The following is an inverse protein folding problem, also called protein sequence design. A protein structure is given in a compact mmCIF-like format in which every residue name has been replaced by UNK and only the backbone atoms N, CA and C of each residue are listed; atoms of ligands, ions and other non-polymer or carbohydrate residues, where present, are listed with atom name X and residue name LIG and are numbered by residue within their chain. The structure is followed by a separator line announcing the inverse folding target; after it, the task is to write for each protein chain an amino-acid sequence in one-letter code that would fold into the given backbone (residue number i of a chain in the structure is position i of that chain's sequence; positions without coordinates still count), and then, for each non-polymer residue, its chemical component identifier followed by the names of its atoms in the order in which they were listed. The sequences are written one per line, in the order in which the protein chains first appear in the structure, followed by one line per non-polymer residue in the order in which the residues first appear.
data_IF_331376710791
#
_entry.id   IF_331376710791
#
_cell.length_a   1.000
_cell.length_b   1.000
_cell.length_c   1.000
_cell.angle_alpha   90.00
_cell.angle_beta   90.00
_cell.angle_gamma   90.00
#
_symmetry.space_group_name_H-M   'P 1'
#
loop_
_entity.id
_entity.type
_entity.pdbx_description
1 polymer ?
#
# COMPACT_ATOMS: atom_id res chain seq x y z
N UNK A 1 -16.84 11.48 7.52
CA UNK A 1 -15.39 11.95 7.00
C UNK A 1 -14.38 12.12 7.74
N UNK A 2 -13.20 11.28 7.65
CA UNK A 2 -12.37 11.57 8.87
C UNK A 2 -11.27 12.46 8.02
N UNK A 3 -11.03 13.51 9.08
CA UNK A 3 -9.98 14.81 8.88
C UNK A 3 -9.10 14.32 9.28
N UNK A 4 -7.83 14.67 8.71
CA UNK A 4 -6.59 14.30 8.95
C UNK A 4 -5.83 15.30 9.51
N UNK A 5 -5.11 15.70 9.96
CA UNK A 5 -4.03 16.86 10.72
C UNK A 5 -3.41 17.28 9.91
N UNK A 6 -3.15 19.03 9.94
CA UNK A 6 -2.22 19.92 8.59
C UNK A 6 -1.26 18.92 8.47
N UNK A 7 0.03 19.12 9.82
CA UNK A 7 1.22 18.25 9.83
C UNK A 7 1.45 16.83 9.20
N UNK A 8 0.21 15.98 9.53
CA UNK A 8 -0.20 14.61 8.70
C UNK A 8 0.01 14.79 6.80
N UNK A 9 -0.91 15.90 7.02
CA UNK A 9 -1.41 15.86 5.50
C UNK A 9 -0.20 16.45 4.45
N UNK A 10 0.78 17.45 5.19
CA UNK A 10 2.00 17.79 4.87
C UNK A 10 3.35 16.55 4.72
N UNK A 11 3.42 16.08 5.75
CA UNK A 11 4.45 14.52 5.48
C UNK A 11 3.91 13.80 4.16
N UNK A 12 2.53 13.49 4.03
CA UNK A 12 2.08 12.89 2.99
C UNK A 12 2.07 13.60 1.88
N UNK A 13 1.68 14.77 1.24
CA UNK A 13 1.99 15.60 0.46
C UNK A 13 3.66 15.40 -0.30
N UNK A 14 4.19 16.13 0.98
CA UNK A 14 5.90 15.99 0.81
C UNK A 14 6.52 14.15 0.19
N UNK A 15 5.61 13.13 0.63
CA UNK A 15 6.19 12.26 0.21
C UNK A 15 5.37 11.40 -1.00
N UNK A 16 4.65 11.99 -1.46
CA UNK A 16 4.03 12.27 -2.73
C UNK A 16 4.60 12.99 -3.93
N UNK A 17 5.71 13.58 -3.96
CA UNK A 17 7.03 14.11 -4.47
C UNK A 17 7.71 13.15 -5.12
N UNK A 18 7.69 11.95 -4.54
CA UNK A 18 8.78 11.21 -4.87
C UNK A 18 8.25 9.72 -4.73
N UNK A 19 6.95 9.46 -4.94
CA UNK A 19 6.48 8.02 -4.79
C UNK A 19 5.32 7.75 -6.59
N UNK A 20 5.82 7.00 -6.41
CA UNK A 20 4.59 6.00 -8.03
C UNK A 20 3.37 5.51 -7.17
N UNK A 21 2.06 6.21 -7.89
CA UNK A 21 0.73 5.14 -7.15
C UNK A 21 -0.06 5.02 -8.59
N UNK A 22 -0.52 3.98 -7.94
CA UNK A 22 -1.57 3.56 -9.19
C UNK A 22 -2.91 3.26 -8.31
N UNK A 23 -4.03 3.02 -9.35
CA UNK A 23 -5.47 3.27 -9.52
C UNK A 23 -5.82 1.72 -8.85
N UNK A 24 -6.76 1.71 -8.19
CA UNK A 24 -7.85 -0.10 -8.12
C UNK A 24 -7.74 -0.55 -9.10
N UNK A 25 -8.32 0.03 -10.19
CA UNK A 25 -8.47 -0.41 -11.54
C UNK A 25 -6.83 -0.69 -12.03
N UNK A 26 -6.15 -0.39 -12.20
CA UNK A 26 -4.75 -0.52 -12.46
C UNK A 26 -4.45 -1.78 -11.62
N UNK A 27 -4.25 -1.82 -10.11
CA UNK A 27 -3.90 -3.13 -10.02
C UNK A 27 -5.08 -4.32 -9.96
N UNK A 28 -6.46 -4.46 -10.39
CA UNK A 28 -7.16 -5.16 -10.59
C UNK A 28 -6.73 -5.82 -11.76
N UNK A 29 -6.31 -4.85 -12.64
CA UNK A 29 -5.62 -5.99 -14.00
C UNK A 29 -4.63 -6.31 -13.74
N UNK A 30 -3.56 -5.69 -13.26
CA UNK A 30 -2.23 -6.67 -12.38
C UNK A 30 -2.88 -7.76 -11.97
N UNK A 31 -3.81 -7.77 -11.07
CA UNK A 31 -4.06 -9.48 -10.60
C UNK A 31 -4.63 -10.25 -11.24
N UNK A 32 -5.64 -9.82 -12.27
CA UNK A 32 -6.59 -10.71 -13.16
C UNK A 32 -5.65 -11.48 -14.16
N UNK A 33 -4.08 -10.16 -14.46
CA UNK A 33 -3.56 -11.28 -15.72
C UNK A 33 -2.41 -11.83 -14.85
N UNK A 34 -2.33 -11.92 -13.59
CA UNK A 34 -1.42 -12.82 -12.79
C UNK A 34 0.25 -11.98 -12.95
N UNK A 35 0.18 -10.90 -12.81
CA UNK A 35 1.38 -10.28 -12.74
C UNK A 35 2.00 -10.55 -11.60
N UNK A 36 3.53 -10.95 -11.80
CA UNK A 36 4.20 -11.17 -10.53
C UNK A 36 3.90 -9.75 -9.30
N UNK A 37 3.68 -9.88 -8.09
CA UNK A 37 3.90 -8.56 -7.36
C UNK A 37 3.75 -9.23 -5.98
N UNK A 38 4.19 -8.25 -5.41
CA UNK A 38 3.92 -8.64 -3.52
C UNK A 38 2.90 -7.20 -3.18
N UNK A 39 1.45 -7.48 -3.08
CA UNK A 39 0.46 -6.54 -2.66
C UNK A 39 0.69 -6.69 -0.99
N UNK A 40 0.74 -5.30 -0.57
CA UNK A 40 1.38 -5.28 1.11
C UNK A 40 0.06 -4.51 2.22
N UNK A 41 -0.51 -5.02 2.76
CA UNK A 41 -1.10 -3.96 3.52
C UNK A 41 -0.50 -3.31 4.88
N UNK A 42 -0.27 -2.13 4.84
CA UNK A 42 0.25 -1.69 5.62
C UNK A 42 -0.76 -1.03 6.77
N UNK A 43 -1.96 -1.15 7.34
CA UNK A 43 -2.64 -0.98 8.43
C UNK A 43 -2.58 -1.43 9.37
N UNK A 44 -3.61 -0.75 10.74
CA UNK A 44 -3.13 -1.52 11.65
C UNK A 44 -3.64 -3.30 11.50
N UNK A 45 -3.86 -4.33 12.97
CA UNK A 45 -3.67 -5.33 12.85
C UNK A 45 -5.43 -5.52 13.05
N UNK A 46 -5.89 -4.77 13.66
CA UNK A 46 -7.77 -4.30 13.54
C UNK A 46 -8.27 -4.08 12.38
N UNK A 47 -7.39 -3.42 11.48
CA UNK A 47 -8.09 -3.12 10.09
C UNK A 47 -7.79 -4.17 9.37
N UNK A 48 -6.92 -4.99 9.49
CA UNK A 48 -6.33 -6.20 8.51
C UNK A 48 -7.35 -7.25 9.29
N UNK A 49 -7.97 -7.54 10.29
CA UNK A 49 -8.68 -8.36 10.54
C UNK A 49 -10.37 -7.97 10.22
N UNK A 50 -10.62 -7.34 9.85
CA UNK A 50 -11.83 -6.30 9.77
C UNK A 50 -12.19 -7.00 8.23
N UNK A 51 -11.08 -6.99 7.24
CA UNK A 51 -11.02 -7.53 5.74
C UNK A 51 -9.75 -6.48 4.96
N UNK A 52 -9.78 -7.44 3.96
CA UNK A 52 -8.68 -6.99 3.63
C UNK A 52 -8.38 -7.22 2.03
N UNK A 53 -7.78 -6.66 0.86
CA UNK A 53 -7.37 -7.41 -0.82
C UNK A 53 -6.84 -8.50 -0.36
N UNK A 54 -7.78 -9.38 -1.16
CA UNK A 54 -7.31 -10.87 -1.25
C UNK A 54 -6.17 -11.01 -1.99
N UNK A 55 -5.13 -11.92 -1.75
CA UNK A 55 -3.97 -11.98 -1.89
C UNK A 55 -2.67 -11.25 -1.19
N UNK A 56 -3.02 -10.11 -0.66
CA UNK A 56 -2.49 -9.59 0.31
C UNK A 56 -1.80 -9.65 1.21
N UNK A 57 -0.54 -9.48 2.08
CA UNK A 57 0.01 -10.17 3.36
C UNK A 57 -0.13 -8.48 4.09
N UNK A 58 0.06 -9.05 5.27
CA UNK A 58 -0.32 -7.93 6.46
C UNK A 58 1.34 -7.25 6.91
N UNK A 59 1.98 -5.77 6.74
CA UNK A 59 2.93 -5.57 7.33
C UNK A 59 3.02 -4.38 7.69
N UNK A 60 2.08 -4.08 8.95
CA UNK A 60 2.09 -2.80 9.08
C UNK A 60 2.94 -1.41 8.99
N UNK A 61 2.57 -0.25 8.76
CA UNK A 61 3.70 0.76 8.66
C UNK A 61 4.69 0.88 9.85
N UNK A 62 4.07 0.33 11.18
CA UNK A 62 5.16 0.70 12.29
C UNK A 62 6.16 -0.47 12.49
N UNK A 63 6.10 -1.75 11.57
CA UNK A 63 7.24 -2.77 11.84
C UNK A 63 7.36 -2.83 10.25
N UNK A 64 7.12 -2.37 8.79
CA UNK A 64 7.44 -2.69 7.62
C UNK A 64 8.81 -2.71 6.97
N UNK A 65 9.62 -1.35 7.49
CA UNK A 65 11.16 -0.91 7.34
C UNK A 65 11.75 -2.28 8.30
N UNK A 66 11.35 -2.71 9.40
CA UNK A 66 12.11 -3.56 9.79
C UNK A 66 12.09 -5.47 9.61
N UNK A 67 11.08 -5.24 9.18
CA UNK A 67 10.28 -6.78 8.75
C UNK A 67 10.45 -6.94 6.82
N UNK A 68 10.52 -6.26 6.06
CA UNK A 68 10.02 -6.27 4.75
C UNK A 68 11.18 -7.16 3.84
N UNK A 69 12.70 -6.90 4.37
CA UNK A 69 13.35 -8.13 3.65
C UNK A 69 13.07 -9.46 3.88
N UNK A 70 12.38 -10.02 5.09
CA UNK A 70 12.47 -11.14 4.92
C UNK A 70 11.22 -11.66 4.29
N UNK A 71 10.50 -10.95 4.20
CA UNK A 71 8.80 -11.35 3.08
C UNK A 71 9.40 -11.14 1.36
N UNK A 72 10.86 -10.00 1.17
CA UNK A 72 10.46 -9.23 0.24
C UNK A 72 12.00 -9.19 -0.10
N UNK A 73 13.12 -10.37 -0.47
CA UNK A 73 14.62 -10.35 -0.56
C UNK A 73 15.12 -9.76 -1.54
N UNK A 74 13.95 -9.77 -2.45
CA UNK A 74 14.74 -9.21 -3.91
C UNK A 74 14.02 -7.55 -3.92
N UNK A 75 14.92 -6.64 -4.25
CA UNK A 75 14.98 -5.49 -3.71
C UNK A 75 14.41 -4.74 -5.29
N UNK A 76 14.49 -5.91 -6.50
CA UNK A 76 13.43 -5.22 -7.71
C UNK A 76 12.00 -5.85 -8.05
N UNK A 77 11.48 -6.90 -7.02
CA UNK A 77 10.18 -7.29 -6.40
C UNK A 77 9.44 -5.82 -7.27
N UNK A 78 8.07 -6.00 -7.71
CA UNK A 78 7.12 -5.10 -7.51
C UNK A 78 6.57 -5.11 -5.96
N UNK A 79 6.28 -4.17 -5.99
CA UNK A 79 5.73 -4.12 -4.55
C UNK A 79 4.46 -2.81 -4.53
N UNK A 80 3.52 -3.17 -3.99
CA UNK A 80 2.44 -2.33 -4.27
C UNK A 80 1.79 -2.42 -2.69
N UNK A 81 1.71 -1.03 -1.89
CA UNK A 81 0.97 -0.66 -0.92
C UNK A 81 0.08 -0.21 -0.70
N UNK A 82 -0.89 -1.02 0.22
CA UNK A 82 -2.13 0.21 0.55
C UNK A 82 -2.53 0.23 2.40
N UNK A 83 -3.50 1.51 2.02
CA UNK A 83 -4.08 1.57 2.99
C UNK A 83 -5.42 2.22 3.55
N UNK A 84 -6.11 2.52 4.18
CA UNK A 84 -7.52 2.68 3.93
C UNK A 84 -7.93 3.98 3.00
N UNK A 85 -7.30 4.88 2.65
CA UNK A 85 -7.61 5.85 2.17
C UNK A 85 -6.47 6.67 1.11
N UNK A 86 -5.24 6.25 1.23
CA UNK A 86 -4.08 6.07 0.39
C UNK A 86 -2.79 7.26 0.53
N UNK A 87 -3.26 7.67 2.57
CA UNK A 87 -2.06 8.53 2.83
C UNK A 87 -0.92 7.71 3.74
N UNK A 88 -1.14 7.13 4.64
CA UNK A 88 -0.72 5.98 5.43
C UNK A 88 1.05 5.38 4.23
N UNK A 89 0.26 4.50 3.39
CA UNK A 89 0.61 4.02 2.23
C UNK A 89 1.69 5.13 1.53
N UNK A 90 1.54 5.93 1.24
CA UNK A 90 2.23 6.94 0.72
C UNK A 90 3.35 7.38 1.18
N UNK A 91 3.48 7.75 2.36
CA UNK A 91 4.53 7.15 3.86
C UNK A 91 5.33 6.11 3.22
N UNK A 92 4.96 5.22 3.58
CA UNK A 92 5.29 3.78 3.12
C UNK A 92 6.45 3.84 2.23
N UNK A 93 5.49 3.91 0.84
CA UNK A 93 5.90 4.32 -0.36
C UNK A 93 8.16 4.39 -0.40
N UNK A 94 7.41 5.92 0.45
CA UNK A 94 8.77 6.47 0.20
C UNK A 94 9.80 5.75 1.01
N UNK A 95 9.14 5.50 2.28
CA UNK A 95 10.64 4.82 2.71
C UNK A 95 11.05 3.64 2.31
N UNK A 96 10.15 3.23 1.23
CA UNK A 96 10.36 1.44 1.10
C UNK A 96 11.60 1.89 -0.18
N UNK A 97 11.58 2.74 -0.91
CA UNK A 97 12.25 3.19 -1.86
C UNK A 97 13.88 4.08 -1.11
N UNK A 98 13.70 4.40 -0.06
CA UNK A 98 14.82 4.86 0.91
C UNK A 98 15.58 3.36 0.92
N UNK A 99 15.00 2.80 1.55
CA UNK A 99 15.60 0.99 1.50
C UNK A 99 16.12 0.26 0.17
N UNK A 100 16.11 0.85 -1.19
CA UNK A 100 16.57 0.27 -2.28
C UNK A 100 15.50 -0.24 -3.19
N UNK A 101 14.41 -0.45 -2.65
CA UNK A 101 13.64 -1.11 -3.36
C UNK A 101 12.90 -0.31 -4.94
N UNK A 102 13.19 -0.75 -5.88
CA UNK A 102 12.83 0.24 -6.81
C UNK A 102 11.87 -0.05 -7.95
N UNK A 103 10.83 -0.58 -7.55
CA UNK A 103 9.39 -1.00 -8.05
C UNK A 103 8.33 -0.77 -7.19
N UNK A 104 8.16 0.74 -6.70
CA UNK A 104 6.99 0.72 -5.08
C UNK A 104 6.36 1.02 -5.72
N UNK A 105 5.06 1.25 -5.36
CA UNK A 105 3.45 1.68 -5.34
C UNK A 105 2.85 1.72 -4.71
N UNK A 106 1.72 3.57 -4.53
CA UNK A 106 1.23 3.42 -3.80
C UNK A 106 -0.45 3.41 -4.06
N UNK A 107 -1.19 2.36 -3.77
CA UNK A 107 -2.44 2.39 -4.16
C UNK A 107 -3.50 3.93 -3.79
N UNK A 108 -3.74 4.72 -4.47
CA UNK A 108 -4.00 6.25 -4.79
C UNK A 108 -5.15 6.31 -3.62
N UNK A 109 -6.35 5.55 -3.35
CA UNK A 109 -7.57 5.57 -2.80
C UNK A 109 -7.74 4.52 -1.77
N UNK A 110 -6.73 3.54 -0.92
CA UNK A 110 -6.43 2.62 -0.41
C UNK A 110 -7.55 1.49 -0.95
N UNK A 111 -8.12 1.04 0.49
CA UNK A 111 -9.04 -0.03 0.46
C UNK A 111 -10.44 0.64 0.23
N UNK A 112 -10.28 1.64 0.65
CA UNK A 112 -11.90 2.31 0.26
C UNK A 112 -12.01 2.25 -1.27
N UNK A 113 -11.15 3.36 -1.79
CA UNK A 113 -11.54 3.03 -3.34
C UNK A 113 -11.47 1.51 -4.38
N UNK A 114 -11.16 0.77 -3.70
CA UNK A 114 -10.82 -1.06 -4.42
C UNK A 114 -12.34 -1.24 -4.15
N UNK A 115 -12.70 -0.59 -2.65
CA UNK A 115 -14.47 -1.49 -2.03
C UNK A 115 -15.40 -0.13 -3.37
N UNK A 116 -14.75 0.64 -3.51
CA UNK A 116 -16.18 1.64 -4.20
C UNK A 116 -15.69 1.23 -5.41
N UNK A 117 -15.35 0.60 -6.10
CA UNK A 117 -15.23 0.16 -7.61
C UNK A 117 -15.52 -1.28 -7.53
N UNK A 118 -16.12 -1.73 -6.66
CA UNK A 118 -16.87 -2.78 -6.81
C UNK A 118 -16.17 -4.08 -6.81
N UNK A 119 -14.84 -4.35 -6.38
CA UNK A 119 -13.89 -5.29 -6.15
C UNK A 119 -13.91 -5.97 -4.64
N UNK A 120 -13.99 -7.32 -5.03
CA UNK A 120 -14.10 -8.29 -3.38
C UNK A 120 -12.74 -8.01 -2.62
N UNK A 121 -13.08 -7.82 -0.94
CA UNK A 121 -12.40 -8.29 -0.13
C UNK A 121 -12.59 -9.41 0.75
N UNK A 122 -12.10 -10.11 1.42
CA UNK A 122 -11.69 -10.95 1.91
C UNK A 122 -11.55 -10.66 3.46
N UNK A 123 -12.33 -11.37 4.33
CA UNK A 123 -12.41 -11.02 6.04
C UNK A 123 -12.06 -12.33 6.70
#
# INVERSE_FOLDING_TARGET
MKQHSPRFLSIVADSKKRIEEITPQILKEKMDSLEPLCLIDVREDNEWASGHIPGAIHLGKGIIERDIEKEVPDSQTLIIVYCSGGFRCALVADSLQNMGYSQVYSLTTGLQGWIDAGYNIKK
#
